data_IF_049618042229
#
_entry.id   IF_049618042229
#
_cell.length_a   1.000
_cell.length_b   1.000
_cell.length_c   1.000
_cell.angle_alpha   90.00
_cell.angle_beta   90.00
_cell.angle_gamma   90.00
#
_symmetry.space_group_name_H-M   'P 1'
#
loop_
_entity.id
_entity.type
_entity.pdbx_description
1 polymer ?
#
# COMPACT_ATOMS: atom_id res chain seq x y z
N UNK A 1 2.89 -10.23 -19.97
CA UNK A 1 3.80 -9.33 -19.50
C UNK A 1 4.90 -9.91 -18.47
N UNK A 2 5.99 -9.00 -18.43
CA UNK A 2 7.42 -9.70 -17.77
C UNK A 2 7.29 -8.21 -16.70
N UNK A 3 7.23 -8.79 -15.55
CA UNK A 3 7.02 -7.39 -14.43
C UNK A 3 7.77 -7.78 -13.09
N UNK A 4 8.63 -7.17 -13.10
CA UNK A 4 9.31 -6.57 -12.17
C UNK A 4 8.65 -6.39 -10.36
N UNK A 5 8.57 -6.90 -9.61
CA UNK A 5 7.82 -6.61 -8.31
C UNK A 5 9.07 -6.54 -7.03
N UNK A 6 9.47 -5.41 -6.75
CA UNK A 6 10.02 -4.75 -5.49
C UNK A 6 9.31 -5.40 -4.30
N UNK A 7 10.05 -5.62 -3.02
CA UNK A 7 9.19 -5.41 -1.84
C UNK A 7 8.26 -6.84 -1.87
N UNK A 8 8.50 -7.49 -2.58
CA UNK A 8 7.84 -8.81 -2.99
C UNK A 8 7.95 -9.67 -1.69
N UNK A 9 8.54 -10.11 -0.39
CA UNK A 9 8.17 -10.44 0.42
C UNK A 9 7.24 -9.92 1.68
N UNK A 10 6.71 -8.41 1.28
CA UNK A 10 6.02 -7.79 2.02
C UNK A 10 4.48 -8.64 1.53
N UNK A 11 3.68 -8.19 2.87
CA UNK A 11 2.01 -7.99 2.50
C UNK A 11 1.53 -7.87 1.12
N UNK A 12 1.67 -7.06 0.74
CA UNK A 12 1.14 -6.09 -0.60
C UNK A 12 1.83 -6.96 -1.67
N UNK A 13 3.26 -6.86 -1.74
CA UNK A 13 3.96 -7.42 -2.82
C UNK A 13 3.54 -9.44 -2.93
N UNK A 14 2.78 -10.33 -1.69
CA UNK A 14 2.51 -11.21 -1.72
C UNK A 14 1.13 -11.36 -2.63
N UNK A 15 0.47 -10.48 -2.39
CA UNK A 15 -0.98 -10.12 -2.54
C UNK A 15 -1.28 -10.25 -4.15
N UNK A 16 -0.38 -9.29 -4.51
CA UNK A 16 -0.16 -8.63 -5.54
C UNK A 16 0.32 -9.60 -6.61
N UNK A 17 1.42 -10.26 -6.28
CA UNK A 17 2.19 -11.32 -6.90
C UNK A 17 1.17 -12.51 -6.88
N UNK A 18 0.30 -12.93 -6.33
CA UNK A 18 -0.79 -14.22 -6.60
C UNK A 18 -1.98 -14.17 -7.30
N UNK A 19 -2.50 -12.82 -6.96
CA UNK A 19 -3.15 -12.20 -8.18
C UNK A 19 -2.62 -12.19 -9.33
N UNK A 20 -1.84 -11.57 -10.03
CA UNK A 20 -0.78 -11.88 -11.30
C UNK A 20 -0.54 -13.05 -11.96
N UNK A 21 -0.24 -14.31 -11.10
CA UNK A 21 -0.14 -15.56 -11.16
C UNK A 21 -1.38 -16.36 -11.08
N UNK A 22 -2.37 -15.91 -10.49
CA UNK A 22 -3.97 -16.30 -10.89
C UNK A 22 -4.51 -16.22 -11.56
N UNK A 23 -3.74 -15.08 -12.79
CA UNK A 23 -4.04 -14.74 -14.21
C UNK A 23 -3.28 -15.43 -15.37
N UNK A 24 -2.53 -16.10 -14.91
CA UNK A 24 -1.54 -17.36 -15.42
C UNK A 24 -0.99 -16.42 -16.95
N UNK A 25 -0.84 -14.92 -17.28
CA UNK A 25 -0.24 -14.19 -18.44
C UNK A 25 0.74 -13.78 -18.06
N UNK A 26 1.21 -13.66 -17.00
CA UNK A 26 2.59 -13.01 -16.68
C UNK A 26 3.76 -13.53 -16.17
N UNK A 27 4.84 -13.76 -16.45
CA UNK A 27 6.10 -13.72 -16.09
C UNK A 27 6.60 -12.79 -14.73
N UNK A 28 7.10 -13.66 -13.73
CA UNK A 28 7.42 -12.45 -12.71
C UNK A 28 8.53 -12.47 -12.33
N UNK A 29 9.04 -11.09 -11.61
CA UNK A 29 10.71 -11.43 -10.92
C UNK A 29 10.22 -10.76 -9.91
N UNK A 30 10.43 -12.08 -8.70
CA UNK A 30 10.01 -11.17 -7.26
C UNK A 30 11.49 -11.09 -6.69
N UNK A 31 11.46 -9.64 -5.93
CA UNK A 31 12.53 -9.44 -5.22
C UNK A 31 12.37 -8.66 -4.08
N UNK A 32 13.16 -8.70 -2.86
CA UNK A 32 12.95 -8.29 -1.32
C UNK A 32 14.45 -8.27 -0.52
N UNK A 33 14.70 -7.59 0.10
CA UNK A 33 15.89 -7.98 0.46
C UNK A 33 16.13 -9.16 1.45
N UNK A 34 14.75 -9.66 1.78
CA UNK A 34 14.83 -11.38 2.21
C UNK A 34 14.68 -12.28 0.89
N UNK A 35 14.92 -13.35 0.55
CA UNK A 35 14.30 -14.10 -0.35
C UNK A 35 13.03 -14.30 -0.59
N UNK A 36 12.61 -13.79 -1.58
CA UNK A 36 10.75 -13.80 -1.40
C UNK A 36 10.49 -15.23 -1.75
N UNK A 37 9.25 -15.91 -0.99
CA UNK A 37 8.44 -16.90 -1.04
C UNK A 37 7.59 -16.92 -2.40
N UNK A 38 7.62 -17.86 -3.19
CA UNK A 38 6.39 -17.33 -4.25
C UNK A 38 4.92 -17.95 -3.34
N UNK A 39 3.77 -17.01 -3.32
CA UNK A 39 2.64 -16.92 -2.56
C UNK A 39 1.92 -18.92 -2.64
N UNK A 40 1.59 -18.55 -1.53
CA UNK A 40 0.78 -20.04 -1.64
C UNK A 40 -0.63 -19.80 -2.20
N UNK A 41 -0.70 -21.20 -2.67
CA UNK A 41 -1.91 -21.22 -3.42
C UNK A 41 -2.23 -20.24 -4.59
N UNK A 42 -0.55 -20.17 -5.17
CA UNK A 42 -0.42 -19.45 -6.61
C UNK A 42 -0.80 -20.41 -7.45
N UNK A 43 -1.99 -20.23 -8.65
CA UNK A 43 -1.91 -20.96 -9.59
C UNK A 43 -1.52 -21.55 -10.73
N UNK A 44 -0.59 -20.45 -11.38
CA UNK A 44 0.47 -20.15 -12.34
C UNK A 44 2.16 -19.83 -11.81
N UNK A 45 2.83 -20.47 -10.93
CA UNK A 45 3.80 -20.14 -10.51
C UNK A 45 5.18 -20.54 -11.24
N UNK A 46 4.87 -21.13 -12.41
CA UNK A 46 6.30 -21.87 -12.97
C UNK A 46 7.42 -20.42 -13.51
N UNK A 47 6.72 -19.55 -14.62
CA UNK A 47 6.99 -18.64 -14.70
C UNK A 47 7.60 -17.41 -13.96
N UNK A 48 8.40 -17.56 -13.06
CA UNK A 48 8.84 -16.64 -11.94
C UNK A 48 10.22 -17.33 -11.60
N UNK A 49 11.11 -15.49 -11.35
CA UNK A 49 12.62 -15.58 -11.14
C UNK A 49 11.83 -15.01 -9.18
N UNK A 50 12.72 -15.45 -8.48
CA UNK A 50 12.88 -15.21 -6.84
C UNK A 50 14.34 -14.81 -6.66
N UNK A 51 14.49 -13.16 -6.18
CA UNK A 51 15.75 -13.00 -6.20
C UNK A 51 16.27 -11.87 -4.96
N UNK A 52 16.39 -12.71 -4.09
CA UNK A 52 17.08 -11.73 -3.00
C UNK A 52 18.37 -10.69 -3.24
N UNK A 53 18.14 -9.08 -3.11
CA UNK A 53 18.84 -7.84 -3.12
C UNK A 53 18.21 -6.93 -2.73
N UNK A 54 19.51 -6.02 -2.14
CA UNK A 54 19.02 -4.88 -1.79
C UNK A 54 19.47 -4.00 -2.96
N UNK A 55 18.18 -3.18 -3.14
CA UNK A 55 18.33 -2.63 -4.53
C UNK A 55 18.90 -1.00 -4.37
N UNK A 56 19.75 -0.44 -3.49
CA UNK A 56 20.93 0.06 -2.99
C UNK A 56 22.35 -0.26 -3.19
N UNK A 57 22.39 -1.86 -2.95
CA UNK A 57 23.75 -1.77 -3.78
C UNK A 57 23.90 -2.46 -4.72
N UNK A 58 22.90 -3.42 -5.26
CA UNK A 58 22.60 -4.28 -6.55
C UNK A 58 21.22 -4.03 -7.08
N UNK A 59 20.91 -2.63 -7.36
CA UNK A 59 19.54 -2.38 -8.47
C UNK A 59 19.81 -2.97 -9.87
N UNK A 60 20.75 -3.31 -10.50
CA UNK A 60 20.91 -3.57 -11.87
C UNK A 60 20.33 -5.56 -11.85
N UNK A 61 20.81 -6.26 -10.59
CA UNK A 61 20.53 -7.67 -10.54
C UNK A 61 19.05 -8.11 -10.85
N UNK A 62 18.41 -7.57 -10.70
CA UNK A 62 16.61 -7.44 -10.84
C UNK A 62 16.15 -7.09 -12.18
N UNK A 63 16.88 -6.30 -13.00
CA UNK A 63 16.65 -6.05 -14.23
C UNK A 63 16.84 -6.41 -15.42
N UNK A 64 15.79 -6.87 -15.86
CA UNK A 64 15.87 -7.78 -17.24
C UNK A 64 15.37 -6.59 -18.85
N UNK A 65 16.21 -6.95 -19.70
CA UNK A 65 15.92 -5.57 -21.14
C UNK A 65 14.33 -6.45 -21.51
N UNK A 66 13.91 -7.34 -21.02
CA UNK A 66 12.59 -7.90 -21.57
C UNK A 66 11.44 -7.39 -20.50
N UNK A 67 11.63 -6.79 -19.46
CA UNK A 67 10.60 -6.13 -18.79
C UNK A 67 9.84 -5.53 -19.30
N UNK A 68 8.56 -5.05 -19.22
CA UNK A 68 6.93 -4.97 -19.34
C UNK A 68 6.64 -3.83 -18.48
N UNK A 69 6.65 -4.03 -16.98
CA UNK A 69 6.48 -3.06 -16.10
C UNK A 69 7.38 -3.51 -14.70
N UNK A 70 7.38 -2.52 -14.45
CA UNK A 70 7.96 -2.83 -12.59
C UNK A 70 7.01 -2.08 -11.77
N UNK A 71 6.18 -2.54 -10.05
CA UNK A 71 5.63 -2.24 -9.32
C UNK A 71 6.73 -2.34 -8.28
N UNK A 72 7.00 -1.07 -8.01
CA UNK A 72 7.43 -0.60 -6.46
C UNK A 72 7.01 -0.60 -5.59
N UNK A 73 7.25 -1.36 -4.10
CA UNK A 73 5.92 -1.73 -3.48
C UNK A 73 7.26 -2.14 -2.50
N UNK A 74 8.49 -1.66 -2.28
CA UNK A 74 10.08 -1.99 -1.51
C UNK A 74 9.81 -0.90 -0.70
N UNK A 75 10.25 -0.58 0.69
CA UNK A 75 10.19 0.54 1.67
C UNK A 75 10.27 0.03 3.30
N UNK A 76 10.94 1.00 3.76
CA UNK A 76 10.97 0.95 5.14
C UNK A 76 9.79 2.19 5.87
N UNK A 77 8.83 1.18 6.42
CA UNK A 77 7.07 1.76 7.00
C UNK A 77 7.47 2.86 8.17
N UNK A 78 6.47 3.36 8.12
CA UNK A 78 6.48 4.99 8.80
C UNK A 78 7.00 5.42 10.15
N UNK A 79 6.82 3.92 11.01
CA UNK A 79 7.93 4.10 12.24
C UNK A 79 8.90 3.52 12.54
N UNK A 80 9.52 2.62 11.44
CA UNK A 80 10.89 2.63 11.75
C UNK A 80 12.13 3.61 10.51
N UNK A 81 11.24 4.23 9.71
CA UNK A 81 11.36 5.21 8.74
C UNK A 81 11.52 6.65 9.75
N UNK A 82 10.85 6.80 10.76
CA UNK A 82 11.00 7.55 11.82
C UNK A 82 12.41 7.31 13.13
N UNK A 83 12.34 6.47 13.31
CA UNK A 83 13.26 5.51 14.03
C UNK A 83 14.62 5.49 13.79
N UNK A 84 14.67 5.56 12.39
CA UNK A 84 16.30 5.65 11.67
C UNK A 84 15.93 6.31 10.67
N UNK A 85 16.47 7.62 10.78
CA UNK A 85 15.93 8.53 9.36
C UNK A 85 17.17 7.93 8.52
N UNK A 86 17.69 7.91 8.65
CA UNK A 86 19.37 7.47 7.06
C UNK A 86 18.75 5.94 6.41
N UNK A 87 18.33 4.71 7.87
CA UNK A 87 17.85 3.34 7.28
C UNK A 87 16.40 3.98 5.78
N UNK A 88 15.94 5.14 6.56
CA UNK A 88 14.48 5.62 5.97
C UNK A 88 14.86 6.35 4.36
N UNK A 89 16.01 7.03 4.33
CA UNK A 89 16.21 7.97 3.28
C UNK A 89 17.28 6.38 2.31
N UNK A 90 17.88 5.72 2.81
CA UNK A 90 18.89 4.76 1.82
C UNK A 90 17.88 4.07 1.66
N UNK A 91 16.95 3.52 1.88
CA UNK A 91 15.99 2.21 1.74
C UNK A 91 14.82 3.29 0.63
N UNK A 92 14.05 4.40 1.54
CA UNK A 92 12.94 4.62 0.80
C UNK A 92 13.25 5.71 -0.60
N UNK A 93 14.23 6.29 -0.79
CA UNK A 93 14.87 7.54 -1.46
C UNK A 93 16.03 6.83 -2.45
N UNK A 94 16.99 6.32 -1.79
CA UNK A 94 18.20 6.66 -2.72
C UNK A 94 17.46 4.71 -3.34
N UNK A 95 17.17 4.14 -2.72
CA UNK A 95 17.38 2.53 -3.55
C UNK A 95 16.37 2.87 -5.02
N UNK A 96 15.05 3.94 -4.34
CA UNK A 96 14.34 4.01 -5.65
C UNK A 96 14.69 5.01 -6.76
N UNK A 97 15.67 6.10 -6.00
CA UNK A 97 16.20 6.80 -7.14
C UNK A 97 17.11 5.93 -8.25
N UNK A 98 18.17 5.07 -7.50
CA UNK A 98 19.24 4.18 -8.32
C UNK A 98 18.42 3.19 -9.63
N UNK A 99 17.10 2.46 -8.63
CA UNK A 99 16.75 1.31 -9.55
C UNK A 99 16.14 2.24 -10.64
N UNK A 100 15.36 3.42 -10.25
CA UNK A 100 14.52 4.23 -11.58
C UNK A 100 15.58 4.51 -12.81
N UNK A 101 16.31 4.98 -11.93
CA UNK A 101 18.11 5.57 -12.90
C UNK A 101 18.52 3.97 -13.74
N UNK A 102 18.49 3.35 -13.51
CA UNK A 102 18.42 2.23 -13.92
C UNK A 102 17.64 1.34 -15.32
N UNK A 103 16.28 1.09 -14.33
CA UNK A 103 15.42 1.02 -15.28
C UNK A 103 15.59 1.72 -16.82
N UNK A 104 15.09 3.12 -16.09
CA UNK A 104 15.67 4.18 -17.66
C UNK A 104 16.29 4.30 -19.02
N UNK A 105 17.80 3.57 -18.21
CA UNK A 105 18.95 3.06 -19.22
C UNK A 105 18.41 2.17 -19.71
N UNK A 106 17.99 0.57 -19.24
CA UNK A 106 18.18 -0.74 -19.57
C UNK A 106 16.51 -0.82 -19.99
N UNK A 107 15.48 -0.22 -19.67
CA UNK A 107 13.99 -0.91 -20.57
C UNK A 107 14.07 0.95 -20.44
N UNK A 108 13.77 1.85 -21.55
CA UNK A 108 13.34 3.42 -22.11
C UNK A 108 11.78 3.04 -21.79
N UNK A 109 11.49 3.82 -21.09
CA UNK A 109 9.35 3.79 -21.10
C UNK A 109 9.09 3.30 -20.81
N UNK A 110 9.73 2.25 -19.63
CA UNK A 110 8.96 1.03 -18.78
C UNK A 110 7.89 1.83 -18.71
N UNK A 111 6.65 0.65 -17.97
CA UNK A 111 5.54 1.06 -17.04
C UNK A 111 6.21 0.70 -15.79
N UNK A 112 5.84 2.00 -14.93
CA UNK A 112 6.48 2.10 -13.51
C UNK A 112 5.22 2.72 -12.78
N UNK A 113 5.05 1.55 -11.50
CA UNK A 113 4.05 2.11 -10.48
C UNK A 113 4.92 1.85 -9.14
N UNK A 114 4.65 2.80 -8.78
CA UNK A 114 5.03 3.19 -7.09
C UNK A 114 4.53 3.76 -6.32
N UNK A 115 4.49 2.89 -4.95
CA UNK A 115 3.33 2.71 -3.60
C UNK A 115 3.93 4.10 -3.21
N UNK A 116 3.07 5.31 -3.07
CA UNK A 116 2.88 6.03 -2.23
C UNK A 116 1.96 5.83 -1.48
N UNK A 117 1.59 6.94 -0.55
CA UNK A 117 0.67 6.96 0.48
C UNK A 117 -0.18 8.09 1.04
N UNK A 118 -0.66 8.03 1.86
CA UNK A 118 -1.97 9.06 2.03
C UNK A 118 -0.94 9.81 2.87
N UNK A 119 -0.12 8.82 4.03
CA UNK A 119 0.93 10.45 4.53
C UNK A 119 1.52 10.81 4.19
N UNK A 120 1.35 11.40 2.75
CA UNK A 120 2.03 12.59 2.32
C UNK A 120 1.22 13.48 2.90
N UNK A 121 0.08 13.68 3.07
CA UNK A 121 -0.62 14.52 3.74
C UNK A 121 -0.43 14.90 5.15
N UNK A 122 -0.61 15.96 5.69
CA UNK A 122 -0.50 16.34 7.14
C UNK A 122 -1.27 17.66 7.03
N UNK A 123 -0.57 18.65 8.72
CA UNK A 123 -1.61 19.55 8.76
C UNK A 123 -0.91 20.87 7.82
N UNK A 124 -1.37 21.95 7.35
CA UNK A 124 -2.87 21.97 7.13
C UNK A 124 -3.59 21.13 6.40
N UNK A 125 -4.68 20.00 6.60
CA UNK A 125 -4.94 19.53 5.62
C UNK A 125 -6.78 19.50 5.19
N UNK A 126 -7.23 19.70 3.78
CA UNK A 126 -8.65 19.91 4.32
C UNK A 126 -9.37 18.94 4.84
N UNK A 127 -10.17 19.31 5.74
CA UNK A 127 -10.93 18.32 6.19
C UNK A 127 -12.46 17.21 5.10
N UNK A 128 -11.70 17.52 4.12
CA UNK A 128 -12.94 17.31 3.34
C UNK A 128 -12.47 17.16 1.76
N UNK A 129 -13.01 15.89 1.16
CA UNK A 129 -12.33 16.12 -0.39
C UNK A 129 -10.83 16.24 -0.91
N UNK A 130 -9.84 15.49 0.25
CA UNK A 130 -8.13 15.94 0.03
C UNK A 130 -8.22 15.18 -1.96
N UNK A 131 -7.67 16.31 -2.32
CA UNK A 131 -7.61 15.68 -4.04
C UNK A 131 -5.93 15.62 -4.16
N UNK A 132 -5.72 14.98 -5.75
CA UNK A 132 -4.13 15.25 -5.80
C UNK A 132 -3.55 16.43 -6.14
N UNK A 133 -4.65 17.28 -5.94
CA UNK A 133 -3.79 19.28 -6.11
C UNK A 133 -3.77 19.79 -5.18
N UNK A 134 -4.21 19.10 -3.83
CA UNK A 134 -3.84 20.07 -2.29
C UNK A 134 -2.62 19.79 -2.09
N UNK A 135 -1.75 20.76 -1.41
CA UNK A 135 -0.75 20.29 -1.15
C UNK A 135 -0.15 19.86 -0.05
N UNK A 136 0.67 19.02 -0.40
CA UNK A 136 1.50 17.68 0.35
C UNK A 136 2.12 18.43 2.07
N UNK A 137 2.18 18.14 2.67
CA UNK A 137 2.79 18.78 3.93
C UNK A 137 2.85 17.85 5.23
N UNK A 138 3.76 16.79 4.65
CA UNK A 138 4.13 15.37 5.24
C UNK A 138 4.84 15.34 6.92
N UNK A 139 4.18 15.46 7.66
CA UNK A 139 4.63 15.11 9.30
C UNK A 139 5.77 14.54 9.59
N UNK A 140 5.86 13.73 9.27
CA UNK A 140 6.88 12.51 9.81
C UNK A 140 7.91 12.13 8.14
N UNK A 141 9.27 11.37 8.73
CA UNK A 141 9.97 11.23 7.94
C UNK A 141 9.86 10.18 6.61
N UNK A 142 8.60 9.13 6.45
CA UNK A 142 8.17 8.35 5.81
C UNK A 142 7.61 9.48 4.52
N UNK A 143 6.31 9.63 5.24
CA UNK A 143 5.80 10.67 4.54
C UNK A 143 6.77 11.62 3.21
N UNK A 144 7.81 12.25 3.69
CA UNK A 144 8.41 13.35 3.16
C UNK A 144 9.36 12.33 2.37
N UNK A 145 9.82 11.42 2.57
CA UNK A 145 10.02 9.95 1.40
C UNK A 145 9.94 9.91 0.46
N UNK A 146 8.03 9.46 0.56
CA UNK A 146 7.18 9.11 -0.44
C UNK A 146 7.19 10.43 -1.57
N UNK A 147 7.14 11.35 -0.98
CA UNK A 147 6.73 12.78 -1.93
C UNK A 147 7.94 13.02 -2.71
N UNK A 148 9.11 13.26 -2.22
CA UNK A 148 10.33 13.13 -2.71
C UNK A 148 10.50 11.91 -4.29
N UNK A 149 9.66 10.64 -3.63
CA UNK A 149 9.91 9.76 -4.92
C UNK A 149 8.46 10.06 -6.00
N UNK A 150 7.85 10.85 -5.27
CA UNK A 150 6.22 11.13 -6.67
C UNK A 150 7.29 12.10 -7.33
N UNK A 151 7.90 13.11 -7.00
CA UNK A 151 8.76 13.93 -7.27
C UNK A 151 9.49 13.68 -8.43
N UNK A 152 10.30 12.37 -8.25
CA UNK A 152 11.21 11.79 -8.97
C UNK A 152 10.37 10.57 -10.23
N UNK A 153 8.92 10.56 -10.19
CA UNK A 153 8.18 9.95 -10.95
C UNK A 153 8.07 10.27 -11.98
N UNK A 154 7.73 11.86 -11.73
CA UNK A 154 6.90 12.52 -12.67
C UNK A 154 8.05 13.20 -13.36
N UNK A 155 9.26 13.58 -12.67
CA UNK A 155 10.60 14.08 -13.78
C UNK A 155 10.88 13.07 -14.43
N UNK A 156 10.71 11.45 -14.47
CA UNK A 156 11.62 10.76 -15.10
C UNK A 156 10.25 10.43 -16.27
N UNK A 157 9.28 10.82 -16.09
CA UNK A 157 8.01 10.53 -16.76
C UNK A 157 7.90 11.56 -17.85
N UNK A 158 8.24 12.81 -17.41
CA UNK A 158 7.77 13.94 -17.94
C UNK A 158 8.83 14.14 -19.44
N UNK A 159 10.06 13.89 -18.63
CA UNK A 159 11.53 13.15 -19.53
C UNK A 159 11.64 12.25 -20.43
N UNK A 160 9.99 11.48 -20.53
CA UNK A 160 9.68 10.43 -21.32
C UNK A 160 10.77 9.02 -20.98
N UNK A 161 11.88 9.04 -19.83
CA UNK A 161 12.97 7.75 -19.06
C UNK A 161 11.58 6.73 -19.12
N UNK A 162 10.67 6.96 -18.26
CA UNK A 162 9.42 5.87 -17.94
C UNK A 162 8.28 6.13 -17.87
N UNK A 163 7.31 5.51 -17.95
CA UNK A 163 5.89 5.63 -17.95
C UNK A 163 5.33 5.36 -16.55
N UNK A 164 6.03 6.52 -15.49
CA UNK A 164 5.37 6.08 -14.22
C UNK A 164 3.82 7.00 -13.85
N UNK A 165 3.58 6.01 -12.68
CA UNK A 165 2.49 6.32 -12.06
C UNK A 165 3.16 6.35 -10.35
N UNK A 166 2.16 7.11 -9.34
CA UNK A 166 2.34 6.84 -8.11
C UNK A 166 1.38 6.95 -7.42
N UNK A 167 0.76 5.85 -6.68
CA UNK A 167 -0.11 5.72 -6.10
C UNK A 167 -0.24 5.33 -5.11
N UNK A 168 -1.30 6.67 -4.53
CA UNK A 168 -0.82 7.09 -2.53
C UNK A 168 -2.23 5.79 -2.16
N UNK A 169 -1.75 4.73 -1.79
CA UNK A 169 -2.35 4.09 -0.92
C UNK A 169 -3.00 4.63 0.15
N UNK A 170 -4.26 4.19 0.80
CA UNK A 170 -4.66 4.85 1.71
C UNK A 170 -4.21 3.43 2.28
N UNK A 171 -5.05 3.31 4.52
CA UNK A 171 -5.02 2.49 5.00
C UNK A 171 -5.33 1.00 4.51
N UNK A 172 -4.78 -0.07 4.42
CA UNK A 172 -5.09 -1.42 3.99
C UNK A 172 -5.56 -1.97 5.43
N UNK A 173 -6.69 -2.38 5.06
CA UNK A 173 -7.78 -2.86 6.20
C UNK A 173 -8.14 -4.18 5.28
N UNK A 174 -8.54 -5.23 6.12
CA UNK A 174 -7.84 -5.92 7.53
C UNK A 174 -6.64 -6.65 6.83
N UNK A 175 -5.48 -6.39 7.54
CA UNK A 175 -4.05 -6.74 7.37
C UNK A 175 -3.89 -8.44 8.40
N UNK A 176 -3.58 -9.35 7.10
CA UNK A 176 -3.49 -10.71 7.91
C UNK A 176 -1.87 -10.54 8.66
N UNK A 177 -1.60 -11.58 9.72
CA UNK A 177 -0.21 -11.97 10.11
C UNK A 177 -0.51 -11.36 12.01
N UNK A 178 0.97 -11.09 11.89
CA UNK A 178 1.26 -10.42 13.39
C UNK A 178 1.04 -9.00 13.24
N UNK A 179 0.54 -8.15 14.28
CA UNK A 179 0.77 -6.66 14.39
C UNK A 179 1.56 -6.21 14.25
N UNK A 180 1.87 -5.41 13.41
CA UNK A 180 3.20 -4.28 12.86
C UNK A 180 3.62 -3.08 14.31
N UNK A 181 4.71 -2.41 14.12
CA UNK A 181 4.94 -1.48 15.35
C UNK A 181 4.30 -0.36 14.64
N UNK A 182 3.50 -0.26 13.19
CA UNK A 182 3.18 0.86 12.76
C UNK A 182 1.55 1.78 13.45
N UNK A 183 1.42 2.97 13.73
CA UNK A 183 0.59 3.69 14.59
C UNK A 183 -0.68 2.81 14.17
N UNK A 184 -1.18 3.16 13.00
CA UNK A 184 -2.37 2.78 11.96
C UNK A 184 -2.22 0.85 12.51
N UNK A 185 -1.61 0.21 13.34
CA UNK A 185 -1.98 -1.14 13.55
C UNK A 185 -3.19 -1.58 13.82
N UNK A 186 -3.81 -0.94 14.66
CA UNK A 186 -4.81 -1.04 15.60
C UNK A 186 -6.02 -1.14 14.45
N UNK A 187 -6.05 -0.45 13.42
CA UNK A 187 -7.49 -0.14 12.50
C UNK A 187 -7.59 -1.52 11.65
N UNK A 188 -6.35 -2.54 11.64
CA UNK A 188 -6.39 -3.97 11.18
C UNK A 188 -6.50 -5.18 13.01
N UNK A 189 -5.98 -4.56 13.71
CA UNK A 189 -6.16 -5.53 15.02
C UNK A 189 -7.26 -5.21 15.33
N UNK A 190 -7.99 -4.44 15.63
CA UNK A 190 -9.98 -4.20 15.93
C UNK A 190 -10.74 -5.65 15.43
N UNK A 191 -9.90 -5.66 14.08
CA UNK A 191 -10.81 -6.91 13.85
C UNK A 191 -9.67 -8.39 13.99
N UNK A 192 -8.70 -8.48 13.32
CA UNK A 192 -7.63 -9.51 13.34
C UNK A 192 -7.66 -10.07 14.61
N UNK A 193 -6.95 -9.74 15.88
CA UNK A 193 -6.55 -9.76 17.04
C UNK A 193 -7.80 -10.62 17.93
N UNK A 194 -9.25 -9.93 18.44
CA UNK A 194 -10.31 -10.92 18.33
C UNK A 194 -11.01 -11.79 17.52
N UNK A 195 -10.62 -11.86 16.62
CA UNK A 195 -11.00 -12.92 15.28
C UNK A 195 -10.04 -14.55 16.09
N UNK A 196 -8.80 -14.27 16.53
CA UNK A 196 -7.86 -14.72 16.88
C UNK A 196 -8.03 -15.02 18.20
N UNK A 197 -8.95 -14.50 19.10
CA UNK A 197 -8.90 -14.92 20.55
C UNK A 197 -7.83 -13.95 21.16
N UNK A 198 -7.10 -12.86 20.70
CA UNK A 198 -6.45 -12.06 21.36
C UNK A 198 -6.94 -10.17 21.54
N UNK A 199 -6.30 -10.00 23.12
CA UNK A 199 -7.18 -8.55 23.09
C UNK A 199 -6.24 -7.33 21.97
N UNK A 200 -7.11 -6.48 21.81
CA UNK A 200 -6.66 -5.17 20.67
C UNK A 200 -7.04 -3.84 21.41
N UNK A 201 -5.91 -3.33 21.46
CA UNK A 201 -6.16 -2.22 22.05
C UNK A 201 -6.34 -1.04 21.07
N UNK A 202 -7.35 -0.32 21.52
CA UNK A 202 -8.05 1.28 20.38
C UNK A 202 -7.50 2.21 20.98
N UNK A 203 -6.50 3.30 20.18
CA UNK A 203 -5.63 4.18 21.72
C UNK A 203 -6.74 5.30 21.24
N UNK A 204 -7.73 5.20 21.73
CA UNK A 204 -9.02 6.43 21.54
C UNK A 204 -10.35 6.00 22.01
N UNK A 205 -10.99 6.42 22.63
CA UNK A 205 -12.45 6.23 23.26
C UNK A 205 -13.63 7.26 22.13
N UNK A 206 -12.78 7.89 21.24
CA UNK A 206 -13.95 8.96 20.38
C UNK A 206 -14.34 7.92 19.11
N UNK A 207 -15.26 7.22 19.38
CA UNK A 207 -15.73 5.88 18.42
C UNK A 207 -16.35 6.33 17.11
N UNK A 208 -16.47 7.91 16.78
CA UNK A 208 -16.55 8.76 15.83
C UNK A 208 -15.19 9.08 15.12
N UNK A 209 -14.16 8.89 15.89
CA UNK A 209 -13.01 9.03 14.73
C UNK A 209 -12.96 8.20 13.51
N UNK A 210 -12.67 8.41 12.15
CA UNK A 210 -12.76 7.95 11.18
C UNK A 210 -11.54 8.29 10.67
N UNK A 211 -11.46 6.77 9.77
CA UNK A 211 -9.51 7.08 9.02
C UNK A 211 -10.19 6.21 7.58
N UNK A 212 -9.11 6.86 6.59
CA UNK A 212 -9.75 6.36 5.14
C UNK A 212 -8.89 4.90 4.92
N UNK A 213 -9.90 4.51 4.93
CA UNK A 213 -9.15 3.15 4.48
C UNK A 213 -9.79 1.81 2.75
N UNK A 214 -9.04 1.28 2.73
CA UNK A 214 -9.34 0.21 1.13
C UNK A 214 -9.30 -1.10 1.80
N UNK A 215 -10.03 -2.01 1.31
CA UNK A 215 -9.33 -3.71 1.57
C UNK A 215 -8.46 -3.98 0.57
N UNK A 216 -7.57 -4.97 1.05
CA UNK A 216 -6.63 -5.54 0.61
C UNK A 216 -7.45 -6.41 -1.13
N UNK A 217 -8.19 -6.77 -1.11
CA UNK A 217 -8.99 -6.76 -2.49
C UNK A 217 -8.82 -5.80 -3.48
N UNK A 218 -9.53 -4.95 -3.07
CA UNK A 218 -9.63 -3.96 -3.81
C UNK A 218 -8.63 -3.13 -4.29
N UNK A 219 -7.24 -3.37 -3.45
CA UNK A 219 -6.10 -2.41 -3.28
C UNK A 219 -5.47 -3.13 -4.68
N UNK A 220 -5.65 -4.66 -4.66
CA UNK A 220 -5.07 -5.36 -5.51
C UNK A 220 -5.68 -5.18 -6.92
N UNK A 221 -6.99 -5.36 -6.83
CA UNK A 221 -7.64 -4.78 -8.51
C UNK A 221 -7.49 -4.00 -9.22
N UNK A 222 -6.90 -2.44 -7.99
CA UNK A 222 -6.71 -0.91 -8.46
C UNK A 222 -4.93 -1.10 -9.00
N UNK A 223 -4.15 -1.80 -8.50
CA UNK A 223 -2.98 -2.08 -8.69
C UNK A 223 -3.13 -2.72 -10.19
N UNK A 224 -3.58 -3.94 -10.39
CA UNK A 224 -3.87 -4.52 -11.80
C UNK A 224 -4.42 -3.65 -13.34
N UNK A 225 -5.45 -2.46 -12.72
CA UNK A 225 -6.22 -1.52 -13.67
C UNK A 225 -5.21 -0.51 -13.66
N UNK A 226 -3.97 -0.22 -12.91
CA UNK A 226 -2.29 1.00 -12.96
C UNK A 226 -2.01 -0.04 -14.06
N UNK A 227 -1.87 -1.28 -13.79
CA UNK A 227 -0.77 -1.64 -15.22
C UNK A 227 -1.28 -1.35 -16.20
N UNK A 228 -2.42 -0.99 -16.62
CA UNK A 228 -3.24 -1.13 -17.74
C UNK A 228 -3.60 0.27 -18.42
N UNK A 229 -3.41 1.44 -17.39
CA UNK A 229 -3.55 2.60 -18.14
C UNK A 229 -3.00 3.11 -19.20
N UNK A 230 -3.86 3.78 -20.25
CA UNK A 230 -3.19 4.98 -21.39
C UNK A 230 -1.92 5.61 -20.67
N UNK A 231 -1.60 5.64 -22.04
CA UNK A 231 0.15 6.38 -21.66
C UNK A 231 -0.39 8.08 -21.12
N UNK A 232 -1.16 8.32 -21.86
CA UNK A 232 -1.70 9.95 -22.12
C UNK A 232 -2.79 9.65 -20.87
N UNK A 233 -3.16 8.94 -19.62
CA UNK A 233 -3.99 9.14 -18.80
C UNK A 233 -3.85 10.19 -17.80
N UNK A 234 -2.78 10.81 -17.90
CA UNK A 234 -2.44 11.42 -16.77
C UNK A 234 -1.48 12.78 -17.46
N UNK A 235 -1.51 13.91 -17.37
CA UNK A 235 -0.22 14.76 -18.23
C UNK A 235 0.73 14.13 -17.00
N UNK A 236 2.25 14.26 -17.80
CA UNK A 236 3.49 13.56 -17.66
C UNK A 236 4.69 14.14 -16.67
N UNK A 237 3.99 15.06 -16.38
CA UNK A 237 4.11 16.25 -15.10
C UNK A 237 3.53 15.99 -13.72
N UNK A 238 2.31 15.23 -13.63
CA UNK A 238 1.51 14.91 -12.70
C UNK A 238 0.76 13.46 -12.66
N UNK A 239 1.67 12.48 -12.10
CA UNK A 239 1.63 11.09 -12.79
C UNK A 239 1.21 10.56 -11.03
N UNK A 240 0.63 11.47 -10.31
CA UNK A 240 -0.31 11.02 -8.96
C UNK A 240 -1.38 10.69 -8.84
N UNK A 241 -1.75 9.79 -7.92
CA UNK A 241 -3.27 9.73 -8.00
C UNK A 241 -3.37 9.46 -6.39
N UNK A 242 -4.69 9.33 -5.81
CA UNK A 242 -4.94 8.93 -4.37
C UNK A 242 -5.36 8.00 -5.06
N UNK A 243 -5.50 6.57 -4.21
CA UNK A 243 -5.91 5.55 -4.38
C UNK A 243 -7.32 5.33 -3.84
N UNK A 244 -8.43 4.89 -4.54
CA UNK A 244 -9.90 4.97 -3.86
C UNK A 244 -9.91 4.23 -2.76
N UNK A 245 -10.90 4.74 -1.56
CA UNK A 245 -11.06 4.19 -0.05
C UNK A 245 -12.41 4.82 0.57
N UNK A 246 -13.03 4.47 1.26
CA UNK A 246 -13.66 5.19 2.07
C UNK A 246 -13.89 5.37 3.48
N UNK A 247 -14.21 6.53 4.04
CA UNK A 247 -14.25 6.63 5.41
C UNK A 247 -14.62 5.74 6.18
N UNK A 248 -14.37 5.38 7.64
CA UNK A 248 -14.70 3.94 8.41
C UNK A 248 -14.55 4.62 9.79
N UNK A 249 -15.48 4.74 10.63
CA UNK A 249 -15.49 5.22 12.16
C UNK A 249 -14.85 3.80 13.05
N UNK A 250 -14.12 3.82 14.15
CA UNK A 250 -14.46 3.08 15.20
C UNK A 250 -15.31 2.19 15.50
N UNK A 251 -16.69 2.83 15.49
CA UNK A 251 -17.92 2.58 15.59
C UNK A 251 -18.65 1.72 14.32
N UNK A 252 -18.10 1.87 13.04
CA UNK A 252 -18.13 0.89 12.35
C UNK A 252 -17.71 -0.30 12.42
N UNK A 253 -16.63 -0.75 12.44
CA UNK A 253 -15.25 -1.43 12.84
C UNK A 253 -15.72 -2.36 13.87
N UNK A 254 -16.37 -1.87 15.24
CA UNK A 254 -17.12 -2.50 15.64
C UNK A 254 -18.53 -3.45 15.64
N UNK A 255 -19.19 -2.62 14.93
CA UNK A 255 -20.28 -3.23 14.67
C UNK A 255 -20.18 -4.34 13.54
N UNK A 256 -19.14 -4.17 12.41
CA UNK A 256 -18.63 -5.43 11.55
C UNK A 256 -17.86 -6.38 12.22
N UNK A 257 -17.29 -6.00 13.51
CA UNK A 257 -16.43 -7.16 14.30
C UNK A 257 -17.96 -8.21 14.73
N UNK A 258 -18.71 -7.24 15.56
CA UNK A 258 -20.03 -8.01 16.11
C UNK A 258 -21.07 -8.71 14.99
N UNK A 259 -21.18 -8.10 13.52
CA UNK A 259 -21.74 -8.74 12.73
C UNK A 259 -21.17 -9.89 12.57
N UNK A 260 -19.88 -9.90 12.15
CA UNK A 260 -19.26 -11.17 11.17
C UNK A 260 -18.15 -12.09 12.52
N UNK A 261 -17.86 -11.77 13.44
CA UNK A 261 -17.14 -12.05 14.17
C UNK A 261 -17.87 -12.88 15.63
N UNK A 262 -19.60 -12.20 15.68
CA UNK A 262 -20.03 -12.66 16.76
C UNK A 262 -19.71 -11.49 18.13
N UNK A 263 -20.93 -11.60 19.00
CA UNK A 263 -21.33 -10.14 20.10
C UNK A 263 -19.78 -10.82 20.91
N UNK A 264 -19.40 -11.65 21.45
CA UNK A 264 -18.64 -12.60 22.17
C UNK A 264 -16.89 -11.54 21.96
N UNK A 265 -16.82 -11.26 20.62
CA UNK A 265 -15.61 -10.71 19.80
C UNK A 265 -15.21 -9.63 20.77
N UNK A 266 -16.34 -8.44 20.67
CA UNK A 266 -16.10 -7.35 21.45
C UNK A 266 -15.49 -7.53 22.51
N UNK A 267 -15.60 -8.25 23.72
CA UNK A 267 -14.87 -8.14 24.52
C UNK A 267 -13.14 -8.61 25.14
N UNK A 268 -12.70 -8.73 23.50
CA UNK A 268 -11.37 -8.81 23.01
C UNK A 268 -11.06 -7.01 22.84
N UNK A 269 -11.62 -6.45 22.41
CA UNK A 269 -11.31 -5.39 22.03
C UNK A 269 -11.66 -4.10 23.28
N UNK A 270 -10.10 -3.47 23.63
CA UNK A 270 -10.16 -2.41 25.06
C UNK A 270 -9.73 -0.81 24.23
N UNK A 271 -10.49 -0.20 24.73
CA UNK A 271 -10.52 1.52 24.77
C UNK A 271 -9.98 1.90 25.37
N UNK A 272 -8.85 2.49 25.05
CA UNK A 272 -8.27 3.97 25.77
C UNK A 272 -7.49 4.79 25.14
N UNK A 273 -7.70 6.19 25.78
CA UNK A 273 -7.37 7.39 25.11
C UNK A 273 -5.95 7.56 25.50
N UNK A 274 -5.07 7.61 24.34
CA UNK A 274 -3.16 7.34 24.27
C UNK A 274 -2.99 8.81 24.01
N UNK A 275 -2.64 9.72 25.29
CA UNK A 275 -2.30 10.89 24.57
C UNK A 275 -1.40 11.64 23.91
N UNK A 276 -0.49 10.83 23.82
CA UNK A 276 0.92 10.55 22.98
C UNK A 276 0.96 10.34 21.69
N UNK A 277 -0.77 9.65 21.23
CA UNK A 277 -1.20 9.42 20.06
C UNK A 277 -2.22 10.26 19.06
N UNK A 278 -2.43 10.95 19.84
CA UNK A 278 -3.78 11.77 19.78
C UNK A 278 -3.65 12.70 19.00
N UNK A 279 -2.60 13.62 18.60
CA UNK A 279 -2.23 14.49 18.15
C UNK A 279 -2.29 14.06 16.66
N UNK A 280 -1.30 12.87 16.65
CA UNK A 280 -0.85 12.13 15.08
C UNK A 280 -1.82 11.65 14.47
N UNK A 281 -3.09 11.45 15.69
CA UNK A 281 -4.27 10.28 14.85
C UNK A 281 -5.32 11.96 13.94
N UNK A 282 -5.32 12.46 14.89
CA UNK A 282 -6.47 13.89 14.46
C UNK A 282 -5.67 14.64 13.44
N UNK A 283 -4.63 14.60 13.25
CA UNK A 283 -3.93 14.97 12.08
C UNK A 283 -3.90 14.34 10.80
N UNK A 284 -4.37 12.94 10.81
CA UNK A 284 -4.44 12.59 9.81
C UNK A 284 -5.45 13.05 8.72
N UNK A 285 -5.62 13.00 7.17
CA UNK A 285 -6.71 13.40 6.14
C UNK A 285 -7.49 11.94 6.46
N UNK A 286 -8.99 12.12 6.47
CA UNK A 286 -9.53 11.40 6.68
C UNK A 286 -11.37 11.20 5.15
N UNK A 287 -10.79 12.19 4.48
CA UNK A 287 -12.03 12.27 3.56
C UNK A 287 -11.24 12.22 2.11
N UNK A 288 -11.14 12.21 1.04
CA UNK A 288 -10.62 11.87 -0.05
C UNK A 288 -11.44 12.14 -1.73
N UNK A 289 -11.56 12.63 -2.72
CA UNK A 289 -12.04 12.92 -3.69
C UNK A 289 -11.85 11.17 -4.54
N UNK A 290 -12.17 10.43 -4.54
CA UNK A 290 -11.88 9.20 -5.26
C UNK A 290 -12.26 9.73 -7.62
N UNK A 291 -12.73 10.64 -7.70
CA UNK A 291 -13.28 10.85 -9.04
C UNK A 291 -12.25 10.94 -10.03
N UNK A 292 -11.38 11.49 -9.53
CA UNK A 292 -10.12 10.73 -10.75
C UNK A 292 -9.43 9.58 -10.68
N UNK A 293 -9.36 8.44 -9.96
CA UNK A 293 -8.93 7.26 -10.04
C UNK A 293 -10.42 6.17 -10.57
N UNK A 294 -11.44 7.16 -9.70
CA UNK A 294 -12.61 5.97 -10.31
C UNK A 294 -12.75 6.28 -11.99
N UNK A 295 -12.49 7.47 -12.51
CA UNK A 295 -13.12 8.01 -13.79
C UNK A 295 -11.55 7.05 -14.50
N UNK A 296 -10.71 6.22 -14.20
CA UNK A 296 -9.62 5.67 -14.70
C UNK A 296 -9.82 4.05 -14.32
N UNK A 297 -11.27 3.86 -14.15
CA UNK A 297 -11.46 1.80 -13.88
C UNK A 297 -11.23 2.00 -12.67
N UNK A 298 -10.81 2.52 -11.59
CA UNK A 298 -10.34 1.85 -10.65
C UNK A 298 -11.77 1.64 -10.09
N UNK A 299 -12.15 0.80 -8.58
CA UNK A 299 -12.68 0.76 -7.78
C UNK A 299 -12.98 0.75 -6.21
N UNK A 300 -14.07 1.62 -5.90
CA UNK A 300 -13.93 1.57 -4.35
C UNK A 300 -14.64 0.78 -3.27
N UNK A 301 -14.34 0.02 -2.16
CA UNK A 301 -15.26 -0.65 -1.55
C UNK A 301 -15.99 0.20 -1.19
N UNK A 302 -17.12 -0.58 -0.56
CA UNK A 302 -18.86 0.02 -0.35
C UNK A 302 -18.91 -0.55 0.91
N UNK A 303 -18.39 -1.68 1.74
CA UNK A 303 -18.48 -1.93 3.39
C UNK A 303 -17.15 -2.38 4.20
N UNK A 304 -17.11 -1.76 5.16
CA UNK A 304 -16.23 -2.33 5.74
C UNK A 304 -16.30 -3.94 6.31
N UNK A 305 -17.58 -4.25 6.33
CA UNK A 305 -17.92 -5.78 6.80
C UNK A 305 -17.50 -6.37 5.60
N UNK A 306 -17.73 -6.30 4.05
CA UNK A 306 -17.37 -7.26 2.98
C UNK A 306 -15.56 -7.53 3.59
N UNK A 307 -14.62 -6.32 3.65
CA UNK A 307 -13.73 -6.39 4.10
C UNK A 307 -13.32 -7.26 5.13
N UNK A 308 -14.52 -7.57 6.61
CA UNK A 308 -13.82 -8.45 7.29
C UNK A 308 -14.32 -9.76 6.61
N UNK A 309 -15.35 -9.84 6.26
CA UNK A 309 -15.32 -11.37 5.69
C UNK A 309 -14.30 -12.10 4.58
N UNK A 310 -13.61 -11.01 3.55
CA UNK A 310 -12.91 -11.19 2.83
C UNK A 310 -11.63 -11.38 3.63
N UNK A 311 -11.59 -11.00 5.15
CA UNK A 311 -10.39 -11.56 5.89
C UNK A 311 -10.59 -13.20 6.51
N UNK A 312 -12.03 -13.20 6.60
CA UNK A 312 -12.12 -14.37 7.35
C UNK A 312 -11.81 -15.69 6.37
N UNK A 313 -12.41 -15.39 5.08
CA UNK A 313 -11.59 -16.18 4.14
C UNK A 313 -10.37 -16.65 3.90
N UNK A 314 -9.92 -15.74 4.13
CA UNK A 314 -8.29 -15.74 3.77
C UNK A 314 -7.62 -16.50 5.63
N UNK A 315 -8.38 -16.22 6.34
CA UNK A 315 -7.82 -17.44 8.03
C UNK A 315 -8.55 -18.85 7.68
N UNK A 316 -9.28 -19.23 6.67
CA UNK A 316 -10.01 -20.65 6.01
C UNK A 316 -9.01 -21.20 5.54
N UNK A 317 -8.62 -20.40 3.86
CA UNK A 317 -7.51 -20.98 3.48
C UNK A 317 -5.73 -21.11 4.01
N UNK A 318 -5.69 -20.25 5.43
CA UNK A 318 -4.12 -20.58 5.45
C UNK A 318 -4.48 -21.93 6.51
N UNK A 319 -5.60 -22.69 6.78
CA UNK A 319 -5.37 -23.82 7.85
C UNK A 319 -5.75 -24.88 7.06
N UNK A 320 -6.11 -24.76 5.43
CA UNK A 320 -5.68 -26.06 4.53
C UNK A 320 -4.54 -26.30 4.21
#
# INVERSE_FOLDING_TARGET
MKILITGAAGFIGQIVSKALFDDGSHELILTDVIEPSIPRGAKYPQMTQTIQADLVDSPTSVITKDLDAAILLHGVMSSAAEADFDLGYRVNVTATWTLLNNLAKICPGLRVLYASSEAVYGTPVPKHNVTERDITTPEMSYGCQKVICETLINDFTRRGMINGFSLRFPTISVRPGAPSKAISAFLSGIIREPMNGQECVVPLKDRAWRHWMSSPKTLVHNILVALTFPRDALPPHRRVLNMPGFAVTIQDMLNALEEVGGKDKLAFVREEDVPSLKSTLYSWADDFDNSLSLSLGMKQDTSFVDSVKDYIETLGEAKQ
#
